data_IF_414484657731
#
_entry.id   IF_414484657731
#
_cell.length_a   1.000
_cell.length_b   1.000
_cell.length_c   1.000
_cell.angle_alpha   90.00
_cell.angle_beta   90.00
_cell.angle_gamma   90.00
#
_symmetry.space_group_name_H-M   'P 1'
#
loop_
_entity.id
_entity.type
_entity.pdbx_description
1 polymer ?
#
# COMPACT_ATOMS: atom_id res chain seq x y z
N UNK A 1 10.91 43.91 17.95
CA UNK A 1 9.66 44.45 17.91
C UNK A 1 9.29 43.98 16.86
N UNK A 2 7.65 43.98 16.77
CA UNK A 2 6.17 43.99 15.84
C UNK A 2 5.91 42.68 15.89
N UNK A 3 5.15 42.66 16.88
CA UNK A 3 3.99 41.60 16.60
C UNK A 3 2.91 42.40 15.95
N UNK A 4 2.29 41.27 14.80
CA UNK A 4 1.31 42.22 13.86
C UNK A 4 0.24 40.78 14.18
N UNK A 5 -1.06 41.34 15.18
CA UNK A 5 -2.12 40.37 15.46
C UNK A 5 -3.52 40.37 14.24
N UNK A 6 -3.48 39.50 14.21
CA UNK A 6 -4.95 39.28 13.40
C UNK A 6 -6.09 39.50 13.65
N UNK A 7 -6.96 40.29 13.44
CA UNK A 7 -8.25 40.73 14.11
C UNK A 7 -9.17 39.14 13.86
N UNK A 8 -10.23 39.29 15.04
CA UNK A 8 -11.37 38.08 14.82
C UNK A 8 -12.10 39.24 14.54
N UNK A 9 -13.08 38.52 13.44
CA UNK A 9 -14.14 38.93 13.15
C UNK A 9 -15.50 38.48 13.75
N UNK A 10 -15.73 39.49 14.31
CA UNK A 10 -17.34 39.14 15.27
C UNK A 10 -18.46 38.58 14.44
N UNK A 11 -18.86 37.40 14.81
CA UNK A 11 -20.12 37.19 14.20
C UNK A 11 -21.01 37.45 15.37
N UNK A 12 -22.21 38.14 14.02
CA UNK A 12 -23.48 38.73 14.69
C UNK A 12 -24.74 37.42 14.81
N UNK A 13 -25.31 37.44 15.71
CA UNK A 13 -26.50 36.27 15.88
C UNK A 13 -27.55 36.42 15.71
N UNK A 14 -27.83 37.59 14.87
CA UNK A 14 -29.26 37.91 14.73
C UNK A 14 -29.80 38.12 12.99
N UNK A 15 -29.58 37.43 12.62
CA UNK A 15 -29.73 36.93 11.33
C UNK A 15 -30.91 35.79 11.08
N UNK A 16 -32.25 35.57 11.72
CA UNK A 16 -33.15 35.09 11.41
C UNK A 16 -34.14 35.57 10.14
N UNK A 17 -33.86 35.26 8.85
CA UNK A 17 -34.29 35.07 7.83
C UNK A 17 -35.33 34.18 7.10
N UNK A 18 -36.51 34.50 7.86
CA UNK A 18 -37.84 33.20 7.36
C UNK A 18 -37.97 33.32 5.80
N UNK A 19 -37.11 31.74 5.23
CA UNK A 19 -37.48 31.25 4.31
C UNK A 19 -38.99 30.82 3.82
N UNK A 20 -39.88 31.68 3.25
CA UNK A 20 -41.12 31.23 2.71
C UNK A 20 -40.66 30.11 1.78
N UNK A 21 -41.48 28.98 1.54
CA UNK A 21 -41.81 27.93 1.14
C UNK A 21 -42.51 27.87 -0.56
N UNK A 22 -41.59 27.90 -1.45
CA UNK A 22 -42.29 27.98 -2.66
C UNK A 22 -42.68 26.65 -3.25
N UNK A 23 -43.86 26.68 -3.96
CA UNK A 23 -44.47 25.62 -4.70
C UNK A 23 -43.89 24.68 -5.49
N UNK A 24 -43.25 23.24 -5.62
CA UNK A 24 -42.33 22.50 -6.61
C UNK A 24 -43.65 22.50 -7.83
N UNK A 25 -43.34 22.79 -9.37
CA UNK A 25 -43.81 22.71 -10.55
C UNK A 25 -42.38 22.19 -10.86
N UNK A 26 -41.98 21.33 -11.18
CA UNK A 26 -42.32 19.91 -12.23
C UNK A 26 -42.42 18.26 -12.11
N UNK A 27 -43.96 18.30 -12.59
CA UNK A 27 -44.05 17.13 -13.42
C UNK A 27 -44.12 17.36 -14.69
N UNK A 28 -42.99 16.52 -15.28
CA UNK A 28 -43.15 16.18 -16.61
C UNK A 28 -42.68 14.66 -16.57
N UNK A 29 -43.89 13.97 -17.25
CA UNK A 29 -44.16 12.63 -17.62
C UNK A 29 -43.02 12.38 -18.46
N UNK A 30 -42.28 11.27 -18.13
CA UNK A 30 -41.43 10.92 -19.22
C UNK A 30 -42.37 9.75 -19.74
N UNK A 31 -42.35 9.83 -21.18
CA UNK A 31 -42.96 8.45 -22.30
C UNK A 31 -42.20 7.71 -22.36
N UNK A 32 -42.44 6.38 -21.68
CA UNK A 32 -41.60 5.53 -22.34
C UNK A 32 -41.42 5.08 -23.84
N UNK A 33 -40.22 5.74 -24.86
CA UNK A 33 -39.69 5.27 -25.88
C UNK A 33 -39.25 3.66 -25.70
N UNK A 34 -40.22 3.25 -25.67
CA UNK A 34 -39.77 1.41 -26.09
C UNK A 34 -39.04 1.31 -27.47
N UNK A 35 -37.67 1.50 -27.49
CA UNK A 35 -36.87 1.03 -28.59
C UNK A 35 -36.40 0.14 -29.20
N UNK A 36 -37.27 -0.49 -30.15
CA UNK A 36 -37.56 -2.10 -30.29
C UNK A 36 -35.79 -1.90 -31.42
N UNK A 37 -34.98 -2.87 -30.32
CA UNK A 37 -33.76 -3.03 -30.77
C UNK A 37 -33.92 -4.52 -31.91
N UNK A 38 -33.60 -4.47 -32.81
CA UNK A 38 -33.65 -5.40 -34.12
C UNK A 38 -33.28 -6.99 -32.99
N UNK A 39 -33.79 -8.29 -33.66
CA UNK A 39 -33.32 -9.36 -32.65
C UNK A 39 -32.02 -9.99 -33.62
N UNK A 40 -31.23 -9.15 -33.65
CA UNK A 40 -29.83 -9.88 -34.08
C UNK A 40 -29.83 -11.35 -32.76
N UNK A 41 -30.10 -12.79 -33.33
CA UNK A 41 -29.59 -13.80 -33.34
C UNK A 41 -28.02 -14.21 -33.17
N UNK A 42 -27.57 -13.94 -32.39
CA UNK A 42 -26.45 -14.06 -31.90
C UNK A 42 -26.06 -15.77 -32.26
N UNK A 43 -24.90 -16.22 -33.14
CA UNK A 43 -24.52 -17.68 -33.19
C UNK A 43 -24.27 -17.78 -32.22
N UNK A 44 -24.55 -18.82 -31.21
CA UNK A 44 -24.03 -19.76 -30.26
C UNK A 44 -22.96 -20.74 -29.98
N UNK A 45 -21.77 -19.90 -30.63
CA UNK A 45 -20.28 -20.25 -30.67
C UNK A 45 -20.15 -21.01 -29.40
N UNK A 46 -20.27 -21.99 -29.35
CA UNK A 46 -19.71 -23.16 -28.30
C UNK A 46 -18.43 -22.78 -27.52
N UNK A 47 -17.91 -21.78 -27.12
CA UNK A 47 -16.58 -21.47 -26.09
C UNK A 47 -15.95 -23.13 -25.77
N UNK A 48 -15.53 -23.71 -26.53
CA UNK A 48 -14.92 -24.76 -25.90
C UNK A 48 -14.14 -24.06 -25.05
N UNK A 49 -14.16 -24.79 -23.62
CA UNK A 49 -13.53 -24.35 -22.57
C UNK A 49 -12.14 -24.85 -22.57
N UNK A 50 -11.35 -24.79 -23.24
CA UNK A 50 -9.54 -24.83 -23.23
C UNK A 50 -9.33 -24.66 -21.66
N UNK A 51 -8.67 -25.68 -21.30
CA UNK A 51 -7.87 -26.00 -20.25
C UNK A 51 -6.54 -25.19 -20.62
N UNK A 52 -6.73 -23.97 -20.56
CA UNK A 52 -5.65 -23.40 -20.20
C UNK A 52 -5.05 -22.83 -18.87
N UNK A 53 -3.77 -23.47 -18.98
CA UNK A 53 -3.35 -22.90 -17.44
C UNK A 53 -3.18 -21.71 -17.35
N UNK A 54 -3.86 -21.08 -16.40
CA UNK A 54 -3.43 -19.51 -15.93
C UNK A 54 -1.83 -18.70 -16.23
N UNK A 55 -1.87 -17.82 -16.79
CA UNK A 55 -0.52 -17.38 -17.56
C UNK A 55 -0.01 -17.13 -15.90
N UNK A 56 1.20 -17.57 -15.45
CA UNK A 56 2.46 -16.98 -14.86
C UNK A 56 2.22 -15.80 -14.23
N UNK A 57 2.35 -15.64 -12.90
CA UNK A 57 2.37 -14.49 -12.49
C UNK A 57 4.18 -14.03 -12.50
N UNK A 58 5.07 -12.63 -13.10
CA UNK A 58 5.81 -12.07 -12.86
C UNK A 58 6.36 -10.79 -12.72
N UNK A 59 7.16 -11.15 -11.61
CA UNK A 59 7.47 -9.66 -10.51
C UNK A 59 8.68 -9.08 -10.90
N UNK A 60 8.97 -7.95 -11.74
CA UNK A 60 9.36 -6.68 -11.91
C UNK A 60 10.13 -5.72 -10.66
N UNK A 61 11.02 -5.78 -10.29
CA UNK A 61 11.32 -5.52 -8.86
C UNK A 61 13.29 -5.43 -9.12
N UNK A 62 13.65 -3.93 -8.25
CA UNK A 62 15.18 -4.14 -8.10
C UNK A 62 15.92 -5.26 -7.60
N UNK A 63 16.67 -6.11 -8.31
CA UNK A 63 17.38 -7.32 -7.61
C UNK A 63 18.10 -7.18 -6.37
N UNK A 64 17.91 -7.70 -5.57
CA UNK A 64 18.90 -8.26 -3.83
C UNK A 64 18.32 -6.89 -3.14
N UNK A 65 17.48 -6.19 -3.46
CA UNK A 65 16.69 -5.48 -2.23
C UNK A 65 15.51 -6.04 -1.92
N UNK A 66 14.51 -6.08 -0.52
CA UNK A 66 13.61 -6.14 -0.64
C UNK A 66 12.24 -4.85 -0.84
N UNK A 67 12.70 -3.79 -0.58
CA UNK A 67 11.86 -2.49 -0.90
C UNK A 67 10.35 -2.61 -1.18
N UNK A 68 9.44 -1.97 -2.14
CA UNK A 68 8.43 -1.95 -2.34
C UNK A 68 7.98 -3.42 -3.14
N UNK A 69 9.32 -4.06 -3.80
CA UNK A 69 8.74 -5.42 -4.08
C UNK A 69 8.48 -6.74 -3.27
N UNK A 70 8.62 -6.29 -2.03
CA UNK A 70 9.00 -7.48 -1.07
C UNK A 70 6.78 -7.51 -0.65
N UNK A 71 6.54 -5.99 -0.60
CA UNK A 71 4.73 -6.66 -0.31
C UNK A 71 4.11 -7.25 -1.58
N UNK A 72 4.57 -7.13 -2.44
CA UNK A 72 4.01 -8.27 -3.66
C UNK A 72 4.59 -9.70 -3.48
N UNK A 73 5.77 -9.88 -2.72
CA UNK A 73 6.24 -11.41 -2.88
C UNK A 73 5.61 -11.69 -1.60
N UNK A 74 5.47 -10.88 -0.53
CA UNK A 74 4.66 -11.47 0.54
C UNK A 74 3.49 -12.08 0.23
N UNK A 75 2.72 -11.27 -0.46
CA UNK A 75 1.15 -11.84 -1.22
C UNK A 75 1.18 -13.78 -2.19
N UNK A 76 2.06 -13.39 -2.55
CA UNK A 76 2.40 -14.79 -3.09
C UNK A 76 2.67 -15.99 -2.25
N UNK A 77 4.02 -15.39 -1.01
CA UNK A 77 4.82 -16.58 -0.36
C UNK A 77 3.65 -17.17 0.68
N UNK A 78 2.19 -16.12 1.45
CA UNK A 78 1.80 -16.11 2.28
C UNK A 78 0.58 -17.70 1.25
N UNK A 79 0.31 -17.24 0.15
CA UNK A 79 -0.80 -17.94 -0.23
C UNK A 79 -0.52 -19.56 -1.25
N UNK A 80 1.14 -19.71 -1.26
CA UNK A 80 1.76 -20.71 -2.05
C UNK A 80 2.02 -20.52 -3.36
N UNK A 81 1.23 -19.40 -4.25
CA UNK A 81 0.89 -19.04 -4.93
C UNK A 81 2.67 -18.80 -5.80
N UNK A 82 2.73 -20.10 -7.04
CA UNK A 82 3.76 -19.69 -7.95
C UNK A 82 3.83 -17.99 -8.50
N UNK A 83 4.99 -17.70 -8.32
CA UNK A 83 5.45 -16.55 -9.12
C UNK A 83 7.32 -16.06 -9.57
N UNK A 84 7.31 -15.55 -10.97
CA UNK A 84 8.52 -15.50 -10.77
C UNK A 84 9.03 -13.86 -10.61
N UNK A 85 10.09 -13.98 -9.96
CA UNK A 85 10.63 -12.63 -9.91
C UNK A 85 11.67 -12.13 -10.38
N UNK A 86 11.86 -11.95 -11.41
CA UNK A 86 12.59 -12.08 -12.98
C UNK A 86 14.20 -11.42 -12.85
N UNK A 87 14.05 -10.36 -11.97
CA UNK A 87 15.41 -9.47 -11.48
C UNK A 87 16.32 -10.27 -10.44
N UNK A 88 15.59 -11.05 -9.83
CA UNK A 88 16.40 -11.81 -9.16
C UNK A 88 16.49 -13.09 -9.42
N UNK A 89 16.17 -13.98 -10.45
CA UNK A 89 15.75 -14.95 -11.20
C UNK A 89 17.31 -14.97 -12.16
N UNK A 90 17.27 -13.60 -12.90
CA UNK A 90 18.06 -13.65 -14.05
C UNK A 90 18.27 -11.93 -14.17
N UNK A 91 19.12 -11.99 -12.98
CA UNK A 91 19.73 -10.00 -13.08
C UNK A 91 20.03 -9.44 -14.20
N UNK A 92 20.82 -10.00 -15.29
CA UNK A 92 20.92 -9.11 -16.70
C UNK A 92 19.73 -8.79 -17.15
N UNK A 93 19.14 -10.03 -17.52
CA UNK A 93 17.77 -10.28 -18.33
C UNK A 93 16.93 -9.34 -17.95
N UNK A 94 16.46 -9.76 -16.58
CA UNK A 94 15.51 -8.70 -15.72
C UNK A 94 15.86 -7.33 -15.78
N UNK A 95 16.84 -6.81 -15.31
CA UNK A 95 17.11 -5.39 -15.52
C UNK A 95 17.16 -4.65 -16.98
N UNK A 96 17.44 -5.61 -17.91
CA UNK A 96 17.61 -4.53 -18.97
C UNK A 96 15.73 -4.65 -19.81
N UNK A 97 15.09 -5.83 -19.19
CA UNK A 97 13.64 -5.78 -19.05
C UNK A 97 12.99 -4.51 -18.30
N UNK A 98 13.17 -4.61 -17.22
CA UNK A 98 12.87 -3.84 -16.08
C UNK A 98 13.14 -2.04 -16.77
N UNK A 99 14.65 -1.74 -17.29
CA UNK A 99 14.81 -0.28 -17.68
C UNK A 99 14.16 -0.35 -18.47
N UNK A 100 14.24 -0.96 -19.55
CA UNK A 100 13.12 -0.51 -21.20
C UNK A 100 11.52 -0.28 -20.89
N UNK A 101 10.94 -0.80 -19.67
CA UNK A 101 10.12 -0.64 -19.40
C UNK A 101 9.58 1.04 -18.28
N UNK A 102 11.02 1.28 -17.72
CA UNK A 102 10.84 2.74 -17.32
C UNK A 102 10.85 3.49 -17.85
N UNK A 103 11.52 3.49 -18.89
CA UNK A 103 12.06 4.63 -20.45
C UNK A 103 11.35 5.28 -20.67
N UNK A 104 11.50 6.79 -20.67
CA UNK A 104 11.46 7.60 -21.12
C UNK A 104 10.97 7.88 -22.75
N UNK A 105 11.16 6.62 -23.15
CA UNK A 105 10.86 6.28 -24.40
C UNK A 105 9.49 5.40 -24.81
N UNK A 106 9.65 4.83 -23.63
CA UNK A 106 8.09 3.32 -23.58
C UNK A 106 6.82 4.60 -23.43
N UNK A 107 6.36 4.12 -24.47
CA UNK A 107 4.83 4.96 -24.45
C UNK A 107 4.05 4.25 -24.21
N UNK A 108 4.16 2.89 -23.66
CA UNK A 108 2.87 1.71 -23.67
C UNK A 108 2.38 1.00 -24.66
N UNK A 109 1.64 -0.03 -24.54
CA UNK A 109 0.97 -0.22 -25.49
C UNK A 109 -0.18 -0.42 -25.33
N UNK A 110 -1.53 -0.77 -26.52
CA UNK A 110 -2.64 -0.64 -26.50
C UNK A 110 -3.49 -0.96 -25.42
N UNK A 111 -2.81 -1.59 -24.52
CA UNK A 111 -3.83 -2.15 -22.93
C UNK A 111 -3.54 -1.39 -21.65
N UNK A 112 -1.89 -1.37 -21.93
CA UNK A 112 -0.89 -1.63 -20.96
C UNK A 112 -0.48 0.52 -21.42
N UNK A 113 -0.17 0.98 -20.36
CA UNK A 113 0.40 2.21 -19.64
C UNK A 113 1.41 2.30 -19.53
N UNK A 114 2.92 2.79 -19.87
CA UNK A 114 4.21 2.77 -19.47
C UNK A 114 4.04 2.78 -17.82
N UNK A 115 4.55 2.15 -17.29
CA UNK A 115 4.62 2.02 -15.62
C UNK A 115 5.81 3.05 -15.64
N UNK A 116 5.82 3.84 -14.55
CA UNK A 116 6.60 5.18 -14.12
C UNK A 116 7.83 4.44 -13.26
N UNK A 117 7.50 3.45 -12.53
CA UNK A 117 8.87 3.10 -11.79
C UNK A 117 8.08 1.43 -11.01
N UNK A 118 9.62 0.32 -10.98
CA UNK A 118 8.88 -0.56 -10.51
C UNK A 118 8.19 -0.65 -8.64
N UNK A 119 7.34 -1.60 -8.28
CA UNK A 119 7.47 -2.66 -8.59
C UNK A 119 6.52 -3.11 -9.84
N UNK A 120 6.71 -3.78 -10.89
CA UNK A 120 5.43 -4.17 -11.85
C UNK A 120 5.42 -5.86 -11.59
N UNK A 121 4.45 -5.61 -12.50
CA UNK A 121 3.43 -7.42 -12.12
C UNK A 121 3.01 -7.88 -13.78
N UNK A 122 3.11 -8.26 -14.12
CA UNK A 122 3.19 -9.18 -15.73
C UNK A 122 2.08 -10.06 -15.32
N UNK A 123 0.76 -10.54 -15.98
CA UNK A 123 0.02 -11.75 -15.93
C UNK A 123 -0.48 -11.79 -16.89
N UNK A 124 -0.02 -12.52 -17.88
CA UNK A 124 -0.33 -12.85 -19.39
C UNK A 124 -0.37 -11.40 -20.21
N UNK A 125 -1.31 -10.61 -20.41
CA UNK A 125 -1.28 -9.29 -21.59
C UNK A 125 -1.21 -8.35 -20.70
N UNK A 126 -1.53 -8.55 -19.09
CA UNK A 126 -1.56 -7.21 -18.27
C UNK A 126 -0.64 -6.89 -17.59
N UNK A 127 0.30 -5.14 -17.92
CA UNK A 127 0.94 -5.21 -17.05
C UNK A 127 0.68 -3.90 -16.04
N UNK A 128 0.93 -4.48 -14.89
CA UNK A 128 0.45 -3.17 -13.97
C UNK A 128 1.25 -3.17 -12.46
N UNK A 129 1.85 -2.22 -12.55
CA UNK A 129 2.54 -1.32 -11.81
C UNK A 129 1.85 -0.33 -10.40
N UNK A 130 2.52 0.12 -9.49
CA UNK A 130 2.08 0.26 -7.90
C UNK A 130 2.12 -0.51 -7.02
N UNK A 131 2.64 -0.72 -6.02
CA UNK A 131 2.46 -1.90 -4.99
C UNK A 131 1.07 -2.12 -4.71
N UNK A 132 0.58 -0.75 -3.90
CA UNK A 132 -0.87 -1.03 -4.03
C UNK A 132 -1.62 -1.22 -4.53
N UNK A 133 -1.60 -1.05 -5.38
CA UNK A 133 -2.47 -1.53 -7.39
C UNK A 133 -2.15 -2.93 -7.96
N UNK A 134 -1.03 -3.24 -7.35
CA UNK A 134 -1.10 -4.49 -7.53
C UNK A 134 -1.25 -5.51 -6.71
N UNK A 135 -1.48 -5.18 -5.28
CA UNK A 135 -1.80 -6.00 -4.16
C UNK A 135 -3.30 -5.79 -4.53
N UNK A 136 -4.11 -4.89 -4.70
CA UNK A 136 -5.33 -4.96 -4.92
C UNK A 136 -5.65 -6.16 -6.25
N UNK A 137 -5.25 -5.88 -6.91
CA UNK A 137 -5.48 -6.92 -8.47
C UNK A 137 -5.44 -8.45 -7.66
N UNK A 138 -4.15 -8.12 -6.84
CA UNK A 138 -3.98 -9.72 -6.29
C UNK A 138 -4.85 -10.38 -5.72
N UNK A 139 -5.24 -9.34 -4.49
CA UNK A 139 -6.40 -9.88 -3.11
C UNK A 139 -7.50 -10.91 -3.66
N UNK A 140 -8.23 -10.50 -4.52
CA UNK A 140 -9.12 -11.43 -5.04
C UNK A 140 -8.78 -12.67 -5.50
N UNK A 141 -7.56 -12.46 -6.24
CA UNK A 141 -7.07 -14.16 -6.69
C UNK A 141 -6.51 -15.01 -6.16
N UNK A 142 -5.77 -14.55 -5.08
CA UNK A 142 -5.19 -15.02 -3.99
C UNK A 142 -5.95 -15.40 -2.54
N UNK A 143 -7.17 -14.82 -1.99
CA UNK A 143 -7.98 -15.15 -1.24
C UNK A 143 -7.68 -14.19 -0.14
N UNK A 144 -7.10 -12.97 -0.20
CA UNK A 144 -6.61 -11.56 0.96
C UNK A 144 -7.68 -10.66 0.17
N UNK A 145 -8.66 -10.73 -0.34
CA UNK A 145 -9.44 -9.36 -0.50
C UNK A 145 -10.48 -9.34 0.82
N UNK A 146 -10.63 -9.72 1.97
CA UNK A 146 -11.11 -10.21 3.01
C UNK A 146 -12.60 -10.99 2.53
N UNK A 147 -13.62 -10.56 3.79
CA UNK A 147 -14.61 -11.51 3.60
C UNK A 147 -16.15 -10.86 2.24
N UNK A 148 -16.30 -12.21 2.06
CA UNK A 148 -16.36 -12.68 0.29
C UNK A 148 -18.14 -11.95 0.24
N UNK A 149 -18.96 -11.45 2.16
CA UNK A 149 -19.74 -11.35 2.42
C UNK A 149 -20.39 -10.03 2.38
N UNK A 150 -19.02 -9.08 2.29
CA UNK A 150 -18.62 -7.56 2.25
C UNK A 150 -18.33 -7.29 0.83
N UNK A 151 -18.77 -6.88 -0.14
CA UNK A 151 -18.90 -6.16 -0.85
C UNK A 151 -17.96 -4.77 -1.04
N UNK A 152 -18.21 -4.08 0.77
CA UNK A 152 -17.02 -3.14 0.40
C UNK A 152 -15.70 -3.44 0.98
N UNK A 153 -15.89 -4.33 1.65
CA UNK A 153 -14.26 -5.12 2.06
C UNK A 153 -12.85 -4.91 1.48
N UNK A 154 -13.14 -4.76 -0.11
CA UNK A 154 -11.58 -4.19 -0.52
C UNK A 154 -11.25 -3.01 -0.61
N UNK A 155 -12.16 -2.04 -0.72
CA UNK A 155 -11.96 -0.85 -0.68
C UNK A 155 -11.47 -0.11 1.22
N UNK A 156 -12.08 -1.01 2.32
CA UNK A 156 -11.71 -0.89 3.79
C UNK A 156 -10.22 -1.00 4.15
N UNK A 157 -9.74 -2.54 3.06
CA UNK A 157 -8.45 -3.04 3.04
C UNK A 157 -7.14 -2.33 2.74
N UNK A 158 -7.59 -1.45 0.91
CA UNK A 158 -6.76 -0.51 0.03
C UNK A 158 -6.58 0.56 1.16
N UNK A 159 -7.62 1.25 1.81
CA UNK A 159 -7.82 2.00 2.54
C UNK A 159 -6.36 1.99 3.89
N UNK A 160 -6.17 0.67 4.58
CA UNK A 160 -5.61 0.47 5.44
C UNK A 160 -4.21 0.16 4.92
N UNK A 161 -3.99 -0.37 3.64
CA UNK A 161 -2.48 -0.61 3.01
C UNK A 161 -2.07 0.56 2.50
N UNK A 162 -2.88 1.60 2.05
CA UNK A 162 -2.18 3.07 1.48
C UNK A 162 -1.95 3.57 2.82
N UNK A 163 -2.26 4.00 3.55
CA UNK A 163 -2.39 4.63 4.58
C UNK A 163 -1.36 4.25 5.82
N UNK A 164 -0.62 2.45 5.41
CA UNK A 164 0.68 1.96 5.77
C UNK A 164 1.63 2.32 4.67
N UNK A 165 1.52 2.73 3.80
CA UNK A 165 2.27 2.45 2.71
C UNK A 165 2.71 4.55 2.85
N UNK A 166 2.39 5.16 2.93
CA UNK A 166 2.17 6.59 2.95
C UNK A 166 2.66 7.01 4.22
N UNK A 167 2.46 6.24 4.99
CA UNK A 167 2.73 6.95 6.68
C UNK A 167 4.21 6.36 6.86
N UNK A 168 4.22 5.26 6.68
CA UNK A 168 5.50 4.33 6.96
C UNK A 168 6.67 4.29 6.30
N UNK A 169 5.69 3.55 5.29
CA UNK A 169 7.14 3.00 3.90
C UNK A 169 7.86 4.67 3.86
N UNK A 170 6.46 5.32 3.01
CA UNK A 170 7.13 7.03 2.66
C UNK A 170 7.67 7.48 3.27
N UNK A 171 7.29 7.28 4.74
CA UNK A 171 7.93 8.54 5.82
C UNK A 171 9.70 7.69 6.21
N UNK A 172 9.19 6.51 6.12
CA UNK A 172 10.83 6.18 6.31
C UNK A 172 12.02 6.57 5.17
N UNK A 173 11.31 6.16 3.86
CA UNK A 173 12.16 6.82 3.04
C UNK A 173 12.54 8.14 2.96
N UNK A 174 11.52 8.78 3.51
CA UNK A 174 12.02 10.88 3.62
C UNK A 174 12.84 10.76 4.10
N UNK A 175 13.10 10.00 5.60
CA UNK A 175 14.14 10.61 6.36
C UNK A 175 15.62 10.50 5.94
N UNK A 176 16.24 9.80 5.01
CA UNK A 176 17.61 9.87 4.48
C UNK A 176 17.46 10.51 3.13
N UNK A 177 16.18 10.84 2.18
CA UNK A 177 16.45 11.71 1.76
C UNK A 177 15.33 13.21 1.49
N UNK A 178 15.71 13.81 2.44
CA UNK A 178 15.02 14.90 2.90
C UNK A 178 14.31 16.04 2.24
N UNK A 179 15.46 16.26 0.95
CA UNK A 179 15.81 17.33 0.27
C UNK A 179 15.35 16.80 -1.20
N UNK A 180 16.19 15.82 -1.79
CA UNK A 180 16.03 15.53 -3.18
C UNK A 180 16.29 14.28 -2.71
N UNK A 181 15.39 12.79 -3.62
CA UNK A 181 15.56 12.06 -3.85
C UNK A 181 16.61 11.31 -4.82
N UNK A 182 17.61 12.35 -5.77
CA UNK A 182 18.50 11.85 -6.44
C UNK A 182 20.08 12.62 -5.99
N UNK A 183 19.46 13.29 -4.83
CA UNK A 183 20.67 13.62 -3.93
C UNK A 183 21.71 12.39 -3.06
N UNK A 184 22.88 12.52 -3.09
CA UNK A 184 23.23 11.32 -1.76
C UNK A 184 23.04 11.64 -0.62
N UNK A 185 22.67 10.94 0.67
CA UNK A 185 22.46 11.03 1.49
C UNK A 185 23.38 12.02 2.63
N UNK A 186 24.45 11.49 2.12
CA UNK A 186 25.89 12.75 2.92
C UNK A 186 25.54 14.06 2.76
N UNK A 187 25.08 14.52 1.30
CA UNK A 187 24.67 15.80 1.21
C UNK A 187 23.81 16.84 1.96
N UNK A 188 22.55 15.64 2.67
CA UNK A 188 22.06 16.40 3.17
C UNK A 188 21.42 15.60 4.53
N UNK A 189 22.85 15.40 5.33
CA UNK A 189 22.63 14.71 6.85
C UNK A 189 21.76 15.47 7.51
N UNK A 190 22.41 17.04 7.68
CA UNK A 190 21.63 17.91 8.37
C UNK A 190 19.94 17.83 8.60
N UNK A 191 19.12 17.85 7.08
CA UNK A 191 18.29 17.72 7.15
C UNK A 191 18.02 16.63 7.20
N UNK A 192 18.60 15.37 6.95
CA UNK A 192 17.50 14.15 7.02
C UNK A 192 17.71 13.51 9.05
N UNK A 193 18.56 14.04 9.48
CA UNK A 193 18.89 14.38 11.02
C UNK A 193 17.42 14.76 11.71
N UNK A 194 16.75 16.29 10.85
CA UNK A 194 15.92 17.02 11.21
C UNK A 194 14.18 16.22 11.11
N UNK A 195 14.69 15.62 9.48
CA UNK A 195 13.17 14.46 9.31
C UNK A 195 12.73 13.46 9.97
N UNK A 196 14.32 12.88 10.30
CA UNK A 196 13.98 11.69 11.02
C UNK A 196 13.52 11.88 12.30
N UNK A 197 13.95 12.97 13.10
CA UNK A 197 13.14 13.40 14.62
C UNK A 197 11.63 13.54 14.82
N UNK A 198 11.35 14.22 13.51
CA UNK A 198 10.16 14.29 13.64
C UNK A 198 9.46 13.23 13.22
N UNK A 199 10.04 12.29 12.26
CA UNK A 199 9.37 10.89 11.97
C UNK A 199 9.00 10.11 13.37
N UNK A 200 9.91 10.20 13.94
CA UNK A 200 10.48 9.13 15.05
C UNK A 200 9.12 9.22 16.23
N UNK A 201 9.36 10.98 16.33
CA UNK A 201 8.69 11.77 17.67
C UNK A 201 7.12 11.96 17.65
N UNK A 202 6.60 12.02 16.01
CA UNK A 202 5.45 12.67 15.72
C UNK A 202 5.20 11.14 14.54
N UNK A 203 5.39 11.06 13.82
CA UNK A 203 4.64 10.16 12.61
C UNK A 203 4.47 8.83 13.19
N UNK A 204 5.66 8.43 13.06
CA UNK A 204 5.44 6.56 14.04
C UNK A 204 4.27 6.68 14.71
N UNK A 205 4.72 7.16 15.94
CA UNK A 205 3.33 6.86 16.98
C UNK A 205 2.18 7.56 16.48
N UNK A 206 1.38 9.04 15.69
CA UNK A 206 0.48 8.73 15.02
C UNK A 206 -0.08 7.87 14.51
N UNK A 207 0.39 7.18 13.35
CA UNK A 207 0.69 5.44 12.83
C UNK A 207 0.08 4.40 13.28
N UNK A 208 1.05 4.25 14.17
CA UNK A 208 0.55 3.03 15.16
C UNK A 208 -0.49 3.18 16.03
N UNK A 209 -0.45 4.12 16.68
CA UNK A 209 -1.21 5.03 17.47
C UNK A 209 -3.07 4.43 16.52
N UNK A 210 -2.77 4.78 15.14
CA UNK A 210 -4.07 4.91 14.45
C UNK A 210 -4.74 3.64 14.02
N UNK A 211 -3.46 2.64 13.80
CA UNK A 211 -3.51 0.63 13.44
C UNK A 211 -3.74 0.00 15.01
N UNK A 212 -3.65 0.79 15.87
CA UNK A 212 -3.99 0.51 17.09
C UNK A 212 -5.49 0.79 17.50
N UNK A 213 -5.92 1.33 16.85
CA UNK A 213 -7.33 2.13 16.84
C UNK A 213 -8.08 0.96 16.28
N UNK A 214 -7.38 0.94 14.84
CA UNK A 214 -8.34 -0.04 14.11
C UNK A 214 -8.47 -1.11 14.26
N UNK A 215 -7.42 -1.80 15.07
CA UNK A 215 -7.26 -3.45 15.70
C UNK A 215 -8.35 -3.42 16.86
N UNK A 216 -8.64 -2.46 17.76
CA UNK A 216 -9.58 -2.43 18.86
C UNK A 216 -10.96 -2.34 18.09
N UNK A 217 -11.16 -1.67 17.17
CA UNK A 217 -12.60 -1.33 15.93
C UNK A 217 -13.04 -2.37 15.65
N UNK A 218 -14.45 -2.37 16.02
CA UNK A 218 -15.80 -3.20 15.73
C UNK A 218 -15.62 -4.05 13.69
N UNK A 219 -14.63 -3.37 13.28
CA UNK A 219 -14.63 -3.85 11.61
C UNK A 219 -12.93 -4.98 11.70
N UNK A 220 -12.44 -4.78 12.64
CA UNK A 220 -11.59 -5.68 12.72
C UNK A 220 -12.13 -7.59 13.08
N UNK A 221 -13.19 -7.01 13.68
CA UNK A 221 -13.70 -8.60 14.22
C UNK A 221 -12.92 -9.43 15.22
N UNK A 222 -12.48 -8.41 16.16
CA UNK A 222 -11.36 -9.47 16.97
C UNK A 222 -10.47 -8.66 17.61
N UNK A 223 -10.21 -7.90 16.86
CA UNK A 223 -8.54 -7.73 17.04
C UNK A 223 -7.01 -8.48 16.21
N UNK A 224 -7.41 -8.96 16.12
CA UNK A 224 -6.19 -10.00 15.27
C UNK A 224 -5.66 -9.57 14.24
N UNK A 225 -6.66 -9.02 13.12
CA UNK A 225 -6.50 -8.59 12.27
C UNK A 225 -6.58 -7.03 11.90
N UNK A 226 -6.44 -6.71 10.59
CA UNK A 226 -6.97 -5.35 10.32
C UNK A 226 -8.17 -5.07 9.78
N UNK A 227 -9.07 -6.06 9.15
CA UNK A 227 -10.04 -6.24 8.83
C UNK A 227 -10.90 -7.09 8.92
N UNK A 228 -12.44 -7.40 9.29
CA UNK A 228 -12.88 -8.72 8.86
C UNK A 228 -12.77 -9.88 9.29
N UNK A 229 -12.02 -10.00 10.84
CA UNK A 229 -11.50 -11.11 11.50
C UNK A 229 -10.47 -11.87 10.57
N UNK A 230 -9.99 -11.53 9.24
CA UNK A 230 -9.19 -12.88 8.56
C UNK A 230 -7.99 -11.95 7.85
N UNK A 231 -6.81 -12.88 7.70
CA UNK A 231 -6.01 -12.27 6.90
C UNK A 231 -6.62 -11.66 5.95
N UNK A 232 -5.37 -10.28 5.70
CA UNK A 232 -5.80 -9.77 4.23
C UNK A 232 -4.47 -9.10 3.63
N UNK A 233 -4.44 -8.62 2.62
CA UNK A 233 -3.24 -7.83 1.95
C UNK A 233 -3.01 -6.66 2.62
N UNK A 234 -3.70 -6.14 3.26
CA UNK A 234 -2.85 -4.97 4.08
C UNK A 234 -2.47 -5.65 5.28
N UNK A 235 -2.50 -6.59 6.47
CA UNK A 235 -2.12 -6.88 7.49
C UNK A 235 -0.47 -7.50 6.47
N UNK A 236 -0.43 -7.88 5.42
CA UNK A 236 1.01 -8.26 4.89
C UNK A 236 1.88 -6.90 4.68
N UNK A 237 1.11 -5.89 3.88
CA UNK A 237 1.91 -4.49 3.77
C UNK A 237 1.71 -3.71 4.90
N UNK A 238 1.12 -4.30 5.86
CA UNK A 238 1.58 -3.23 7.14
C UNK A 238 2.46 -3.77 8.02
N UNK A 239 2.80 -5.63 7.63
CA UNK A 239 3.88 -6.30 8.23
C UNK A 239 5.28 -5.48 8.35
N UNK A 240 4.89 -5.45 6.35
CA UNK A 240 6.25 -5.17 6.00
C UNK A 240 6.72 -3.78 6.21
N UNK A 241 5.80 -3.34 6.10
CA UNK A 241 6.05 -1.32 6.47
C UNK A 241 6.59 -1.34 7.96
N UNK A 242 5.97 -2.24 9.40
CA UNK A 242 7.02 -2.34 10.34
C UNK A 242 8.06 -2.66 10.59
N UNK A 243 8.33 -4.13 9.46
CA UNK A 243 9.08 -4.72 9.68
C UNK A 243 10.29 -3.52 9.24
N UNK A 244 10.46 -3.13 7.80
CA UNK A 244 10.94 -1.87 7.29
C UNK A 244 12.07 -1.05 8.48
N UNK A 245 10.87 -0.34 9.10
CA UNK A 245 10.73 0.56 9.99
C UNK A 245 11.87 -0.22 11.26
N UNK A 246 11.59 -1.12 11.47
CA UNK A 246 11.94 -1.90 13.02
C UNK A 246 13.87 -1.81 11.99
N UNK A 247 14.00 -2.12 11.09
CA UNK A 247 15.10 -2.11 10.32
C UNK A 247 15.82 -1.09 10.77
N UNK A 248 15.05 0.03 9.85
CA UNK A 248 15.76 1.39 9.95
C UNK A 248 16.32 1.84 11.46
N UNK A 249 14.92 1.74 12.32
CA UNK A 249 15.08 2.45 13.51
C UNK A 249 14.78 1.28 14.58
N UNK A 250 15.91 0.16 15.05
CA UNK A 250 15.57 -0.23 16.01
C UNK A 250 15.37 -0.12 17.65
N UNK A 251 16.39 1.14 17.73
CA UNK A 251 16.18 1.54 19.11
C UNK A 251 14.48 2.79 19.32
N UNK A 252 14.16 2.81 18.61
CA UNK A 252 12.92 4.02 18.59
C UNK A 252 11.59 2.79 18.43
N UNK A 253 11.72 1.87 17.76
CA UNK A 253 10.93 0.74 17.80
C UNK A 253 10.64 0.15 19.17
N UNK A 254 12.03 -0.20 19.62
CA UNK A 254 12.23 -1.08 20.75
C UNK A 254 11.33 -0.14 21.62
N UNK A 255 11.68 1.21 21.90
CA UNK A 255 11.13 2.28 22.53
C UNK A 255 9.65 2.36 22.55
N UNK A 256 9.30 1.97 21.65
CA UNK A 256 7.67 2.47 21.12
C UNK A 256 6.81 0.47 21.79
N UNK A 257 7.77 -0.44 21.32
CA UNK A 257 7.54 -1.46 21.86
C UNK A 257 7.21 -1.39 23.42
N UNK A 258 7.96 -1.67 24.11
CA UNK A 258 8.15 -1.30 25.59
C UNK A 258 7.08 -0.65 26.30
N UNK A 259 6.82 0.81 25.73
CA UNK A 259 5.76 1.66 26.42
C UNK A 259 4.37 1.04 26.56
N UNK A 260 4.21 -0.34 25.48
CA UNK A 260 2.96 -0.60 25.91
C UNK A 260 1.34 -0.51 25.00
N UNK A 261 2.16 0.97 24.71
CA UNK A 261 0.87 1.30 24.61
C UNK A 261 0.23 1.12 22.62
N UNK A 262 1.28 -0.15 21.78
CA UNK A 262 0.59 -0.57 20.97
C UNK A 262 0.94 -1.75 20.75
N UNK A 263 -0.13 -2.66 21.80
CA UNK A 263 0.08 -3.96 22.07
C UNK A 263 -0.64 -4.84 21.00
N UNK A 264 -1.19 -4.70 20.21
CA UNK A 264 -2.13 -5.38 19.59
C UNK A 264 -1.58 -5.16 17.63
N UNK A 265 -0.92 -3.63 17.84
CA UNK A 265 0.01 -3.98 16.71
C UNK A 265 1.12 -4.43 16.75
N UNK A 266 2.10 -4.87 17.73
CA UNK A 266 3.04 -5.57 17.86
C UNK A 266 2.59 -7.30 17.56
N UNK A 267 1.46 -7.74 18.70
CA UNK A 267 1.05 -9.02 18.08
C UNK A 267 0.46 -9.06 17.23
N UNK A 268 -0.18 -8.12 16.39
CA UNK A 268 -0.43 -8.31 14.76
C UNK A 268 1.22 -8.52 14.14
N UNK A 269 2.09 -7.86 14.25
CA UNK A 269 3.69 -8.07 13.69
C UNK A 269 3.83 -9.66 14.01
N UNK A 270 3.88 -10.51 14.93
CA UNK A 270 4.46 -11.62 15.66
C UNK A 270 3.61 -12.58 14.91
N UNK A 271 2.25 -12.24 14.96
CA UNK A 271 0.82 -13.09 14.28
C UNK A 271 1.18 -13.41 12.70
N UNK A 272 1.46 -12.32 11.90
CA UNK A 272 1.85 -12.22 10.64
C UNK A 272 3.43 -13.05 10.71
N UNK A 273 4.61 -12.38 11.68
CA UNK A 273 5.77 -13.40 11.26
C UNK A 273 6.18 -14.16 11.49
N UNK A 274 4.88 -15.23 12.74
CA UNK A 274 4.61 -16.68 12.93
C UNK A 274 3.66 -17.36 12.35
N UNK A 275 3.32 -17.20 10.95
CA UNK A 275 2.69 -17.57 9.49
C UNK A 275 4.00 -18.63 9.24
N UNK A 276 3.26 -19.87 9.09
CA UNK A 276 3.61 -20.69 8.63
C UNK A 276 4.47 -20.52 6.94
N UNK A 277 3.75 -20.02 6.62
CA UNK A 277 4.58 -19.85 4.75
C UNK A 277 5.60 -18.34 4.97
N UNK A 278 5.24 -17.72 5.46
CA UNK A 278 5.97 -16.31 5.97
C UNK A 278 7.41 -16.69 6.45
N UNK A 279 7.07 -17.33 7.71
CA UNK A 279 8.43 -17.89 8.63
C UNK A 279 9.14 -18.48 7.37
N UNK A 280 8.74 -19.72 6.71
CA UNK A 280 9.65 -20.38 5.68
C UNK A 280 10.04 -19.50 4.77
N UNK A 281 9.66 -18.74 4.18
CA UNK A 281 10.01 -16.97 3.24
C UNK A 281 11.22 -16.33 3.92
N UNK A 282 10.70 -16.18 5.36
CA UNK A 282 11.82 -15.27 5.83
C UNK A 282 13.13 -16.24 5.98
N UNK A 283 13.23 -17.07 6.41
CA UNK A 283 13.99 -18.40 6.46
C UNK A 283 14.97 -18.74 5.14
N UNK A 284 14.39 -17.96 4.42
CA UNK A 284 14.95 -18.42 3.30
C UNK A 284 15.89 -17.81 2.13
N UNK A 285 16.87 -18.15 1.30
CA UNK A 285 17.53 -17.40 0.50
C UNK A 285 16.53 -16.37 -0.64
N UNK A 286 15.54 -16.75 -0.84
CA UNK A 286 14.20 -15.77 -1.77
C UNK A 286 14.04 -14.27 -1.10
N UNK A 287 14.19 -14.56 0.53
CA UNK A 287 13.96 -13.17 1.12
C UNK A 287 15.27 -12.22 0.68
N UNK A 288 15.52 -10.97 0.40
CA UNK A 288 16.42 -9.79 0.11
C UNK A 288 16.07 -9.63 1.57
N UNK A 289 17.96 -9.05 1.65
CA UNK A 289 18.20 -8.76 3.16
C UNK A 289 18.12 -7.39 2.95
N UNK A 290 17.86 -6.44 3.61
CA UNK A 290 17.79 -4.97 3.95
C UNK A 290 19.06 -4.85 3.60
N UNK A 291 19.43 -3.28 3.22
CA UNK A 291 20.62 -3.17 2.57
C UNK A 291 20.07 -1.53 2.33
N UNK A 292 20.07 -1.24 0.76
CA UNK A 292 19.84 0.17 0.07
C UNK A 292 18.20 0.02 -0.42
N UNK A 293 17.94 1.14 -0.57
CA UNK A 293 16.12 1.21 -1.00
C UNK A 293 15.60 1.74 0.01
N UNK A 294 14.05 1.74 0.29
CA UNK A 294 13.39 2.32 0.96
C UNK A 294 14.18 2.48 2.95
N UNK A 295 14.17 1.50 3.28
CA UNK A 295 14.86 1.18 4.89
C UNK A 295 16.57 0.97 4.84
N UNK A 296 17.00 2.04 5.42
CA UNK A 296 18.39 2.04 5.26
C UNK A 296 18.62 2.51 6.96
N UNK A 297 19.34 1.54 7.40
CA UNK A 297 19.59 2.31 9.16
C UNK A 297 20.97 3.12 8.55
N UNK A 298 20.83 4.36 9.64
CA UNK A 298 21.48 4.95 10.06
C UNK A 298 21.58 5.32 11.44
N UNK A 299 22.58 4.92 12.25
CA UNK A 299 22.87 4.85 13.48
C UNK A 299 22.12 6.43 14.19
N UNK A 300 22.78 7.35 13.42
CA UNK A 300 22.82 8.70 13.75
C UNK A 300 21.27 9.61 13.55
N UNK A 301 20.21 8.51 12.29
CA UNK A 301 18.89 8.82 12.48
C UNK A 301 18.13 7.87 13.58
N UNK A 302 18.46 7.09 14.11
CA UNK A 302 18.15 6.06 15.06
C UNK A 302 18.32 6.91 16.51
N UNK A 303 18.33 8.05 16.82
CA UNK A 303 18.77 8.62 18.02
C UNK A 303 17.28 9.45 18.60
N UNK A 304 16.31 9.41 18.70
CA UNK A 304 15.63 9.95 19.19
C UNK A 304 15.13 8.98 20.80
N UNK A 305 14.89 10.17 21.34
CA UNK A 305 14.20 9.53 22.84
C UNK A 305 13.16 9.29 22.80
N UNK A 306 12.70 8.44 22.55
CA UNK A 306 11.15 8.20 22.56
C UNK A 306 10.36 7.82 23.60
#
# INVERSE_FOLDING_TARGET
MLHRAIPKAAIDPTARRSLRSRPSVFSRGYQNLAIRLPNMSSPTSKRQKTTSTPPPYELLYWPGIPGRGEHVRLCFEETGTPYTDICNADTPTGMKELTTLISDKNTGDRFNPPPLAPPMLKHGDLLIAQTANIALYLAPKLGLAGPEDDENAIFHINQLALTALDGLSDGAHDTHHPIATGAYYEDQKEEAKKKSKDYLENRIPKFLGYFERVLHGEASKGGEWLYGGQLTYADLVFWQCLDGVSFAFPKAVEGLKKSGKYEKVFALYERVKGRESIKAYLESDRRNNYSMGIYRHYPELDAGEV
#
